data_IF_356732645651
#
_entry.id   IF_356732645651
#
_cell.length_a   1.000
_cell.length_b   1.000
_cell.length_c   1.000
_cell.angle_alpha   90.00
_cell.angle_beta   90.00
_cell.angle_gamma   90.00
#
_symmetry.space_group_name_H-M   'P 1'
#
loop_
_entity.id
_entity.type
_entity.pdbx_description
1 polymer ?
#
# COMPACT_ATOMS: atom_id res chain seq x y z
N UNK A 1 5.84 18.28 -1.56
CA UNK A 1 6.90 18.49 -2.83
C UNK A 1 6.36 16.59 -3.89
N UNK A 2 5.87 15.82 -3.44
CA UNK A 2 6.05 14.65 -4.13
C UNK A 2 7.47 13.96 -4.54
N UNK A 3 8.32 14.47 -3.55
CA UNK A 3 10.13 14.03 -3.89
C UNK A 3 10.23 14.79 -5.29
N UNK A 4 9.49 15.16 -6.09
CA UNK A 4 9.78 16.17 -7.13
C UNK A 4 11.11 17.41 -7.19
N UNK A 5 11.80 17.27 -6.59
CA UNK A 5 13.16 18.46 -5.82
C UNK A 5 13.99 18.11 -6.42
N UNK A 6 14.72 18.70 -7.95
CA UNK A 6 15.74 18.03 -8.58
C UNK A 6 17.14 18.01 -7.55
N UNK A 7 17.28 18.44 -6.55
CA UNK A 7 18.38 18.31 -5.44
C UNK A 7 17.95 17.27 -4.36
N UNK A 8 17.42 16.95 -4.01
CA UNK A 8 16.98 15.95 -3.32
C UNK A 8 17.03 14.37 -4.45
N UNK A 9 16.56 14.52 -5.53
CA UNK A 9 16.73 13.11 -6.62
C UNK A 9 18.19 13.29 -6.98
N UNK A 10 18.59 14.49 -7.06
CA UNK A 10 20.38 14.16 -7.36
C UNK A 10 21.24 13.34 -5.98
N UNK A 11 20.99 13.93 -4.86
CA UNK A 11 21.34 13.42 -3.82
C UNK A 11 21.25 12.02 -3.85
N UNK A 12 20.01 11.41 -3.86
CA UNK A 12 19.71 10.09 -3.47
C UNK A 12 20.52 9.32 -4.47
N UNK A 13 20.55 9.68 -5.71
CA UNK A 13 21.07 9.40 -7.08
C UNK A 13 22.82 8.80 -6.51
N UNK A 14 22.80 10.06 -6.22
CA UNK A 14 24.48 9.68 -5.86
C UNK A 14 24.90 9.35 -4.55
N UNK A 15 24.15 9.31 -3.73
CA UNK A 15 23.96 7.99 -2.91
C UNK A 15 24.14 6.21 -3.13
N UNK A 16 23.05 6.34 -3.86
CA UNK A 16 23.44 4.99 -4.54
C UNK A 16 24.76 4.86 -5.53
N UNK A 17 24.95 5.44 -6.22
CA UNK A 17 26.07 5.65 -7.16
C UNK A 17 27.78 5.20 -6.46
N UNK A 18 27.70 5.96 -4.47
CA UNK A 18 28.78 5.82 -3.90
C UNK A 18 28.87 4.86 -2.84
N UNK A 19 27.91 4.18 -3.67
CA UNK A 19 27.66 2.25 -2.93
C UNK A 19 27.03 2.49 -1.34
N UNK A 20 26.34 3.36 -1.02
CA UNK A 20 25.42 3.98 0.23
C UNK A 20 24.63 2.84 0.92
N UNK A 21 24.08 2.13 -0.14
CA UNK A 21 22.74 1.47 -0.17
C UNK A 21 23.69 -0.64 0.25
N UNK A 22 24.19 -0.60 -0.41
CA UNK A 22 25.46 -1.73 -0.94
C UNK A 22 26.29 -2.01 0.82
N UNK A 23 26.43 -1.17 1.57
CA UNK A 23 26.60 -1.06 3.04
C UNK A 23 25.82 -2.13 3.88
N UNK A 24 24.27 -2.20 3.48
CA UNK A 24 23.50 -3.07 4.69
C UNK A 24 23.01 -4.35 4.07
N UNK A 25 23.04 -5.19 4.64
CA UNK A 25 22.82 -6.44 4.55
C UNK A 25 21.56 -6.45 3.86
N UNK A 26 20.14 -5.52 4.29
CA UNK A 26 19.14 -5.32 4.02
C UNK A 26 18.76 -4.44 3.73
N UNK A 27 17.98 -3.99 2.97
CA UNK A 27 17.35 -2.70 2.42
C UNK A 27 15.90 -2.49 2.76
N UNK A 28 15.39 -1.62 3.37
CA UNK A 28 13.98 -1.58 3.70
C UNK A 28 13.04 -0.39 3.02
N UNK A 29 12.57 0.12 2.42
CA UNK A 29 11.79 1.34 2.08
C UNK A 29 10.72 1.04 2.37
N UNK A 30 9.74 2.13 2.32
CA UNK A 30 8.39 2.45 3.56
C UNK A 30 7.60 3.46 3.28
N UNK A 31 6.21 3.28 3.09
CA UNK A 31 5.75 4.91 3.19
C UNK A 31 4.36 4.55 2.68
N UNK A 32 3.48 5.57 2.92
CA UNK A 32 2.43 5.60 2.83
C UNK A 32 1.80 6.84 1.62
N UNK A 33 0.70 6.49 1.05
CA UNK A 33 0.52 7.62 -0.36
C UNK A 33 1.84 8.30 -0.81
N UNK A 34 1.48 9.71 -1.19
CA UNK A 34 3.07 10.03 -1.39
C UNK A 34 4.45 9.56 -1.06
N UNK A 35 4.27 9.10 -0.01
CA UNK A 35 5.63 8.16 1.13
C UNK A 35 5.63 6.78 0.55
N UNK A 36 4.79 6.02 -0.25
CA UNK A 36 4.31 4.88 -0.94
C UNK A 36 4.59 4.84 -2.39
N UNK A 37 5.07 6.04 -2.76
CA UNK A 37 5.51 6.53 -4.35
C UNK A 37 6.60 6.80 -4.24
N UNK A 38 7.06 7.30 -3.33
CA UNK A 38 8.47 7.57 -3.04
C UNK A 38 9.30 6.62 -3.04
N UNK A 39 8.79 5.53 -1.93
CA UNK A 39 9.11 4.25 -1.79
C UNK A 39 9.10 3.29 -2.40
N UNK A 40 8.83 3.46 -3.58
CA UNK A 40 8.36 2.79 -4.85
C UNK A 40 9.48 3.39 -5.99
N UNK A 41 9.40 4.61 -6.27
CA UNK A 41 10.06 5.62 -7.41
C UNK A 41 11.82 5.44 -6.75
N UNK A 42 12.12 5.22 -6.14
CA UNK A 42 13.56 5.22 -5.89
C UNK A 42 13.73 4.05 -4.84
N UNK A 43 13.13 2.98 -5.19
CA UNK A 43 13.80 1.14 -5.35
C UNK A 43 14.85 0.80 -6.24
N UNK A 44 14.63 1.64 -7.21
CA UNK A 44 15.75 1.04 -8.05
C UNK A 44 17.20 1.55 -7.64
N UNK A 45 17.29 2.55 -6.91
CA UNK A 45 18.50 3.23 -6.11
C UNK A 45 18.84 2.44 -5.15
N UNK A 46 18.23 1.34 -4.82
CA UNK A 46 19.14 0.28 -4.06
C UNK A 46 18.44 -1.26 -4.50
N UNK A 47 19.30 -1.77 -5.05
CA UNK A 47 19.13 -3.05 -5.47
C UNK A 47 18.73 -3.77 -5.40
N UNK A 48 17.77 -4.85 -4.41
CA UNK A 48 17.41 -5.86 -3.75
C UNK A 48 17.07 -5.41 -2.70
N UNK A 49 16.19 -4.25 -2.92
CA UNK A 49 15.82 -3.47 -1.15
C UNK A 49 14.26 -4.52 -1.66
N UNK A 50 13.62 -4.30 -0.43
CA UNK A 50 12.36 -4.70 -0.25
C UNK A 50 11.37 -3.50 0.17
N UNK A 51 10.63 -3.78 -0.67
CA UNK A 51 9.42 -2.22 -0.67
C UNK A 51 8.18 -2.32 0.01
N UNK A 52 7.32 -1.90 0.96
CA UNK A 52 6.64 -2.31 1.74
C UNK A 52 5.67 -0.98 1.53
N UNK A 53 4.55 -0.77 1.09
CA UNK A 53 3.88 0.62 0.48
C UNK A 53 2.47 0.42 0.34
N UNK A 54 2.16 1.11 0.60
CA UNK A 54 0.84 1.34 1.37
C UNK A 54 0.04 2.51 0.44
N UNK A 55 -1.11 1.95 0.19
CA UNK A 55 -1.97 2.93 -1.06
C UNK A 55 -1.27 3.75 -1.81
N UNK A 56 0.06 3.40 -2.47
CA UNK A 56 0.80 4.45 -3.31
C UNK A 56 -0.24 4.69 -4.51
N UNK A 57 0.10 6.24 -4.81
CA UNK A 57 0.13 6.64 -6.37
C UNK A 57 1.05 5.83 -7.04
N UNK A 58 0.96 6.32 -8.21
CA UNK A 58 2.20 5.89 -8.88
C UNK A 58 3.30 6.68 -9.72
N UNK A 59 2.14 8.03 -9.86
CA UNK A 59 2.31 8.65 -10.53
C UNK A 59 1.60 10.13 -9.78
N UNK A 60 1.94 11.02 -10.53
CA UNK A 60 0.41 11.90 -10.70
C UNK A 60 0.82 12.57 -12.10
N UNK A 61 1.62 12.18 -13.02
CA UNK A 61 1.63 13.15 -14.48
C UNK A 61 0.42 12.98 -15.20
N UNK A 62 -0.13 14.15 -15.35
CA UNK A 62 -1.67 13.88 -16.04
C UNK A 62 -1.64 13.35 -17.58
N UNK A 63 -0.82 13.09 -18.47
CA UNK A 63 -0.66 12.29 -19.25
C UNK A 63 -1.15 10.80 -18.94
N UNK A 64 -0.25 10.29 -17.76
CA UNK A 64 -0.09 8.70 -17.70
C UNK A 64 -1.90 8.59 -16.61
N UNK A 65 -2.05 9.72 -15.59
CA UNK A 65 -2.99 9.34 -14.76
C UNK A 65 -3.86 10.22 -14.36
N UNK A 66 -4.59 10.71 -15.73
CA UNK A 66 -5.68 11.97 -16.17
C UNK A 66 -6.92 12.00 -14.99
N UNK A 67 -7.46 11.00 -14.49
CA UNK A 67 -8.65 10.81 -13.39
C UNK A 67 -7.95 11.13 -12.12
N UNK A 68 -6.86 10.91 -11.55
CA UNK A 68 -5.87 11.63 -10.48
C UNK A 68 -6.31 12.90 -10.15
N UNK A 69 -7.39 13.08 -9.56
CA UNK A 69 -8.10 14.40 -9.48
C UNK A 69 -7.42 14.60 -7.85
N UNK A 70 -7.42 14.29 -7.01
CA UNK A 70 -7.37 14.12 -5.78
C UNK A 70 -6.22 15.03 -4.85
N UNK A 71 -5.18 15.44 -5.86
CA UNK A 71 -3.46 15.89 -5.30
C UNK A 71 -3.27 16.93 -6.42
N UNK A 72 -3.80 18.16 -6.33
CA UNK A 72 -4.08 19.12 -7.36
C UNK A 72 -2.47 19.72 -7.02
N UNK A 73 -2.13 20.07 -6.08
CA UNK A 73 -0.53 20.53 -5.71
C UNK A 73 0.33 19.59 -6.27
N UNK A 74 0.12 18.50 -6.31
CA UNK A 74 1.23 17.10 -7.05
C UNK A 74 1.55 17.44 -8.03
N UNK A 75 0.23 17.24 -8.91
CA UNK A 75 0.12 17.28 -10.53
C UNK A 75 0.93 18.22 -11.00
N UNK A 76 1.20 19.46 -10.40
CA UNK A 76 1.45 20.72 -10.58
C UNK A 76 3.55 20.58 -10.38
N UNK A 77 4.13 19.23 -10.22
CA UNK A 77 5.22 19.30 -9.30
C UNK A 77 5.74 18.85 -11.04
N UNK A 78 7.15 18.73 -11.47
CA UNK A 78 7.80 18.76 -12.81
C UNK A 78 7.97 16.90 -12.70
N UNK A 79 7.28 16.60 -13.29
CA UNK A 79 7.06 14.98 -13.43
C UNK A 79 7.89 14.54 -15.05
N UNK A 80 8.38 15.48 -15.39
CA UNK A 80 9.70 15.13 -16.40
C UNK A 80 11.06 14.50 -15.61
N UNK A 81 10.86 15.09 -14.47
CA UNK A 81 12.28 14.63 -13.50
C UNK A 81 12.19 12.96 -13.46
N UNK A 82 13.76 12.35 -13.10
CA UNK A 82 14.27 11.02 -13.01
C UNK A 82 12.85 10.38 -12.03
N UNK A 83 12.58 9.39 -11.75
CA UNK A 83 11.81 8.39 -11.26
C UNK A 83 10.42 8.86 -10.97
N UNK A 84 10.02 9.40 -11.79
CA UNK A 84 8.60 9.83 -11.88
C UNK A 84 7.23 9.11 -11.72
N UNK A 85 7.65 8.03 -12.53
CA UNK A 85 6.38 6.74 -12.33
C UNK A 85 7.17 5.64 -12.07
N UNK A 86 6.96 5.17 -10.79
CA UNK A 86 7.31 3.92 -9.95
C UNK A 86 6.95 2.94 -10.44
N UNK A 87 5.79 2.74 -11.12
CA UNK A 87 5.81 1.85 -12.35
C UNK A 87 7.16 0.92 -13.11
N UNK A 88 7.76 2.07 -13.09
CA UNK A 88 9.12 1.65 -14.07
C UNK A 88 10.24 1.25 -13.26
N UNK A 89 10.06 1.41 -11.81
CA UNK A 89 11.03 1.45 -11.14
C UNK A 89 11.28 0.00 -9.78
N UNK A 90 10.57 -0.50 -10.46
CA UNK A 90 10.66 -2.26 -9.13
C UNK A 90 11.11 -3.45 -9.69
N UNK A 91 12.04 -3.23 -11.37
CA UNK A 91 12.16 -4.34 -11.71
C UNK A 91 13.72 -5.15 -11.06
N UNK A 92 14.40 -4.41 -10.63
CA UNK A 92 15.96 -4.60 -9.62
C UNK A 92 15.44 -4.82 -8.08
N UNK A 93 14.48 -4.59 -7.86
CA UNK A 93 14.12 -4.65 -6.34
C UNK A 93 13.23 -6.48 -6.11
N UNK A 94 13.61 -6.67 -4.57
CA UNK A 94 13.65 -8.53 -4.08
C UNK A 94 12.26 -8.16 -4.13
N UNK A 95 11.53 -7.61 -3.89
CA UNK A 95 10.07 -7.42 -3.43
C UNK A 95 9.32 -6.23 -3.30
N UNK A 96 8.12 -6.32 -3.36
CA UNK A 96 7.50 -5.32 -3.06
C UNK A 96 5.98 -5.75 -2.87
N UNK A 97 5.66 -5.40 -1.19
CA UNK A 97 4.56 -5.62 -0.64
C UNK A 97 3.39 -4.28 -0.85
N UNK A 98 2.21 -4.42 -1.52
CA UNK A 98 1.82 -3.48 -1.61
C UNK A 98 0.22 -3.85 -1.32
N UNK A 99 0.10 -2.70 0.07
CA UNK A 99 -0.93 -2.38 0.38
C UNK A 99 -2.42 -1.33 -0.19
N UNK A 100 -3.89 -1.80 -0.54
CA UNK A 100 -4.47 -1.35 -0.76
C UNK A 100 -5.66 -1.73 -0.44
N UNK A 101 -7.00 -1.02 -0.49
CA UNK A 101 -8.45 -1.58 -0.39
C UNK A 101 -9.18 -1.76 -2.05
N UNK A 102 -9.33 -2.74 -2.57
CA UNK A 102 -9.84 -2.78 -4.13
C UNK A 102 -11.02 -2.60 -3.89
N UNK A 103 -12.21 -2.08 -3.10
CA UNK A 103 -12.96 -0.85 -3.36
C UNK A 103 -12.87 0.41 -3.25
N UNK A 104 -11.54 1.18 -2.99
CA UNK A 104 -11.40 2.26 -3.28
C UNK A 104 -10.74 2.59 -4.50
N UNK A 105 -11.55 2.64 -5.49
CA UNK A 105 -11.18 3.07 -7.21
C UNK A 105 -10.01 3.66 -7.37
N UNK A 106 -9.52 4.99 -6.78
CA UNK A 106 -8.59 5.77 -7.13
C UNK A 106 -7.35 5.16 -6.86
N UNK A 107 -7.32 4.11 -5.19
CA UNK A 107 -6.06 3.66 -5.06
C UNK A 107 -5.74 2.14 -6.15
N UNK A 108 -6.90 1.69 -6.22
CA UNK A 108 -6.96 0.51 -7.16
C UNK A 108 -6.05 1.04 -8.70
N UNK A 109 -7.03 1.87 -9.17
CA UNK A 109 -6.39 2.19 -10.54
C UNK A 109 -4.68 2.00 -10.51
N UNK A 110 -4.09 2.86 -9.28
CA UNK A 110 -2.86 2.93 -9.19
C UNK A 110 -1.85 1.81 -9.19
N UNK A 111 -2.73 1.00 -8.45
CA UNK A 111 -1.54 -0.11 -8.24
C UNK A 111 -1.94 -0.86 -9.27
N UNK A 112 -2.93 -1.14 -10.10
CA UNK A 112 -3.25 -2.15 -11.48
C UNK A 112 -2.12 -1.65 -12.46
N UNK A 113 -1.29 -0.56 -12.03
CA UNK A 113 -0.02 -0.08 -12.54
C UNK A 113 1.10 -0.83 -12.57
N UNK A 114 0.63 -1.01 -11.02
CA UNK A 114 2.26 -2.38 -10.81
C UNK A 114 2.42 -3.58 -11.61
N UNK A 115 3.33 -3.86 -12.27
CA UNK A 115 3.12 -5.17 -12.93
C UNK A 115 4.71 -6.01 -12.38
N UNK A 116 4.79 -7.26 -12.52
CA UNK A 116 6.27 -7.85 -12.29
C UNK A 116 6.00 -8.84 -10.89
N UNK A 117 6.85 -10.33 -11.26
CA UNK A 117 6.46 -11.52 -10.32
C UNK A 117 6.95 -10.55 -8.48
N UNK A 118 7.53 -9.88 -8.51
CA UNK A 118 7.98 -8.96 -7.47
C UNK A 118 7.23 -8.44 -6.73
N UNK A 119 6.12 -7.89 -6.89
CA UNK A 119 5.07 -7.43 -7.06
C UNK A 119 4.13 -8.14 -6.18
N UNK A 120 3.85 -8.20 -4.43
CA UNK A 120 2.81 -8.87 -4.08
C UNK A 120 1.31 -8.07 -3.40
N UNK A 121 0.53 -7.91 -4.01
CA UNK A 121 -0.29 -7.37 -3.55
C UNK A 121 -1.21 -7.46 -2.02
N UNK A 122 -1.39 -7.03 -1.51
CA UNK A 122 -2.11 -7.47 -0.02
C UNK A 122 -2.78 -6.25 0.02
N UNK A 123 -4.47 -7.00 -0.44
CA UNK A 123 -5.68 -6.02 -0.02
C UNK A 123 -6.03 -6.33 1.34
N UNK A 124 -6.71 -4.99 1.69
CA UNK A 124 -7.15 -4.12 3.14
C UNK A 124 -8.97 -3.91 2.72
N UNK A 125 -9.62 -4.84 2.75
CA UNK A 125 -10.74 -4.41 2.26
C UNK A 125 -11.58 -3.32 3.57
N UNK A 126 -11.79 -2.41 2.60
CA UNK A 126 -12.99 -0.98 4.16
C UNK A 126 -11.83 -0.28 4.55
N UNK A 127 -10.52 -0.06 4.02
CA UNK A 127 -9.66 0.35 4.22
C UNK A 127 -9.57 1.97 4.12
N UNK A 128 -9.99 1.94 2.82
CA UNK A 128 -10.41 3.21 1.86
C UNK A 128 -8.68 3.41 1.63
N UNK A 129 -8.10 4.94 1.57
CA UNK A 129 -7.00 5.48 1.19
C UNK A 129 -6.35 4.81 3.18
N UNK A 130 -6.44 4.01 3.77
CA UNK A 130 -6.27 4.45 5.02
C UNK A 130 -5.36 3.11 5.67
N UNK A 131 -5.11 1.94 4.70
CA UNK A 131 -4.52 1.23 5.07
C UNK A 131 -3.18 0.82 6.52
N UNK A 132 -2.61 1.65 6.75
CA UNK A 132 -2.04 1.18 7.61
C UNK A 132 -2.54 2.00 8.99
N UNK A 133 -3.14 3.03 8.94
CA UNK A 133 -4.15 3.29 10.24
C UNK A 133 -5.27 2.21 10.25
N UNK A 134 -5.70 1.08 8.98
CA UNK A 134 -5.89 0.40 9.40
C UNK A 134 -5.77 -0.89 10.23
N UNK A 135 -4.96 -1.24 9.93
CA UNK A 135 -3.56 -2.40 10.37
C UNK A 135 -3.42 -1.99 11.74
N UNK A 136 -3.40 -1.25 11.87
CA UNK A 136 -2.99 -0.28 13.56
C UNK A 136 -4.31 -0.62 14.33
N UNK A 137 -4.95 -0.38 13.98
CA UNK A 137 -6.36 -0.43 14.50
C UNK A 137 -6.70 -1.88 14.39
N UNK A 138 -6.90 -2.18 14.03
CA UNK A 138 -6.40 -4.11 14.04
C UNK A 138 -5.37 -4.46 15.00
N UNK A 139 -4.57 -4.10 15.59
CA UNK A 139 -2.77 -4.68 16.15
C UNK A 139 -2.14 -5.25 15.33
N UNK A 140 -2.37 -5.27 13.69
CA UNK A 140 -1.45 -5.69 12.91
C UNK A 140 -0.60 -5.26 12.28
N UNK A 141 -0.53 -4.00 11.80
CA UNK A 141 0.71 -3.03 11.42
C UNK A 141 2.16 -4.09 12.17
N UNK A 142 1.91 -4.14 13.22
CA UNK A 142 3.33 -4.55 13.70
C UNK A 142 3.95 -5.84 13.25
N UNK A 143 3.24 -6.58 13.37
CA UNK A 143 3.15 -8.07 13.18
C UNK A 143 3.27 -8.46 11.40
N UNK A 144 2.88 -7.55 10.68
CA UNK A 144 2.81 -7.61 9.32
C UNK A 144 4.18 -7.02 9.11
N UNK A 145 4.97 -5.90 9.65
CA UNK A 145 5.80 -5.08 9.34
C UNK A 145 7.18 -6.19 9.93
N UNK A 146 7.12 -7.19 10.89
CA UNK A 146 8.08 -8.06 11.43
C UNK A 146 8.44 -8.92 10.53
N UNK A 147 6.68 -9.60 10.02
CA UNK A 147 7.15 -10.65 8.88
C UNK A 147 7.75 -9.80 7.70
N UNK A 148 7.32 -8.99 7.41
CA UNK A 148 8.28 -8.25 6.16
C UNK A 148 9.60 -8.41 6.32
N UNK A 149 10.48 -7.65 7.57
CA UNK A 149 11.69 -7.73 7.85
C UNK A 149 12.22 -8.50 8.18
N UNK A 150 11.35 -10.52 8.12
CA UNK A 150 12.13 -11.45 9.11
C UNK A 150 11.67 -12.43 7.49
N UNK A 151 11.41 -12.03 6.48
CA UNK A 151 10.73 -12.85 4.97
C UNK A 151 10.32 -13.35 5.20
N UNK A 152 9.49 -13.87 6.01
CA UNK A 152 8.17 -14.27 6.23
C UNK A 152 6.83 -14.05 5.78
N UNK A 153 6.89 -12.77 5.28
CA UNK A 153 5.30 -12.28 4.60
C UNK A 153 5.04 -12.53 3.70
N UNK A 154 4.20 -13.52 3.17
CA UNK A 154 3.84 -13.86 2.28
C UNK A 154 2.04 -13.87 2.33
N UNK A 155 1.45 -13.73 1.09
CA UNK A 155 -0.36 -13.56 1.32
C UNK A 155 -0.83 -14.06 2.07
N UNK A 156 -0.20 -15.51 2.61
CA UNK A 156 -1.02 -16.89 3.14
C UNK A 156 -1.06 -16.00 4.75
N UNK A 157 0.07 -15.64 5.23
CA UNK A 157 0.26 -15.29 6.49
C UNK A 157 -0.29 -13.63 6.43
N UNK A 158 -0.26 -13.04 5.75
CA UNK A 158 -0.71 -11.55 5.70
C UNK A 158 -2.70 -12.08 6.22
N UNK A 159 -2.95 -12.94 4.74
CA UNK A 159 -4.71 -12.97 5.07
C UNK A 159 -4.90 -13.70 6.21
N UNK A 160 -3.96 -14.59 7.01
CA UNK A 160 -4.61 -15.08 7.92
C UNK A 160 -4.27 -14.52 9.71
N UNK A 161 -3.38 -13.79 9.56
CA UNK A 161 -3.42 -12.61 10.45
C UNK A 161 -4.58 -11.70 10.19
N UNK A 162 -5.01 -11.02 9.15
CA UNK A 162 -6.30 -10.11 9.03
C UNK A 162 -7.43 -10.61 9.10
N UNK A 163 -7.58 -12.04 8.71
CA UNK A 163 -8.97 -12.41 9.51
C UNK A 163 -9.91 -12.02 10.86
N UNK A 164 -9.07 -11.88 11.62
CA UNK A 164 -9.52 -11.22 13.14
C UNK A 164 -10.21 -10.07 12.47
N UNK A 165 -9.84 -9.22 11.65
CA UNK A 165 -10.48 -7.76 11.57
C UNK A 165 -12.36 -8.17 11.84
N UNK A 166 -12.74 -9.68 11.68
CA UNK A 166 -13.70 -9.59 11.04
C UNK A 166 -14.92 -9.80 12.70
N UNK A 167 -13.74 -9.70 13.56
CA UNK A 167 -14.42 -9.14 15.10
C UNK A 167 -14.37 -7.70 15.71
N UNK A 168 -13.91 -7.27 15.38
CA UNK A 168 -13.88 -5.87 15.11
C UNK A 168 -15.41 -4.81 15.11
N UNK A 169 -15.64 -4.11 15.62
CA UNK A 169 -17.01 -3.44 15.04
C UNK A 169 -16.79 -2.61 14.35
N UNK A 170 -16.02 -1.67 14.36
CA UNK A 170 -15.55 -0.69 13.23
C UNK A 170 -15.27 -1.86 11.46
N UNK A 171 -15.07 -2.73 11.86
CA UNK A 171 -15.03 -3.20 10.54
C UNK A 171 -16.50 -3.48 10.08
N UNK A 172 -16.84 -4.33 11.06
CA UNK A 172 -18.57 -4.38 10.99
C UNK A 172 -19.28 -3.50 10.13
N UNK A 173 -19.08 -2.07 10.89
CA UNK A 173 -19.96 -0.94 10.63
C UNK A 173 -19.37 -0.45 8.81
N UNK A 174 -17.74 -0.75 8.88
CA UNK A 174 -17.61 -0.36 7.23
C UNK A 174 -18.32 -1.54 6.45
N UNK A 175 -18.31 -2.77 6.93
CA UNK A 175 -19.03 -3.54 5.78
C UNK A 175 -20.28 -3.18 5.32
N UNK A 176 -20.80 -2.77 6.76
CA UNK A 176 -22.48 -2.52 6.45
C UNK A 176 -22.59 -1.39 5.90
N UNK A 177 -21.53 -0.58 5.87
CA UNK A 177 -22.09 1.38 5.06
C UNK A 177 -21.49 0.75 3.67
N UNK A 178 -20.35 0.09 3.50
CA UNK A 178 -20.45 -0.37 1.93
C UNK A 178 -21.05 -1.23 0.78
N UNK A 179 -21.99 -2.02 2.03
CA UNK A 179 -23.13 -2.76 1.22
C UNK A 179 -24.33 -2.22 0.83
N UNK A 180 -24.41 -0.88 1.82
CA UNK A 180 -25.69 -0.30 1.89
C UNK A 180 -25.44 0.65 0.63
N UNK A 181 -24.08 1.13 0.26
CA UNK A 181 -24.13 2.15 -0.41
C UNK A 181 -24.22 1.62 -1.87
N UNK A 182 -23.63 0.02 -2.08
CA UNK A 182 -23.43 -0.44 -2.93
C UNK A 182 -25.28 -1.01 -3.77
N UNK A 183 -26.12 -0.56 -2.68
CA UNK A 183 -27.70 -1.29 -3.16
C UNK A 183 -27.73 -3.00 -2.71
N UNK A 184 -26.70 -3.72 -1.86
CA UNK A 184 -26.79 -4.41 -1.42
C UNK A 184 -27.51 -4.53 0.28
N UNK A 185 -28.45 -4.02 0.21
CA UNK A 185 -29.42 -3.95 1.51
C UNK A 185 -29.61 -5.26 2.33
N UNK A 186 -30.24 -6.34 1.68
CA UNK A 186 -30.11 -7.49 2.07
C UNK A 186 -29.12 -8.62 2.66
N UNK A 187 -27.98 -7.71 2.33
CA UNK A 187 -26.43 -8.42 2.59
C UNK A 187 -25.86 -7.61 3.66
N UNK A 188 -26.34 -6.21 3.89
CA UNK A 188 -25.89 -5.74 4.87
C UNK A 188 -27.00 -5.95 6.20
N UNK A 189 -28.29 -6.28 6.29
CA UNK A 189 -29.11 -6.75 7.35
C UNK A 189 -28.08 -7.87 7.84
N UNK A 190 -27.88 -8.90 6.99
CA UNK A 190 -27.10 -9.98 7.53
C UNK A 190 -25.64 -9.92 8.83
N UNK A 191 -25.57 -8.74 8.62
CA UNK A 191 -23.71 -8.48 8.93
C UNK A 191 -23.47 -9.04 10.44
N UNK A 192 -25.16 -7.80 11.21
CA UNK A 192 -25.00 -7.80 12.57
C UNK A 192 -25.32 -9.09 12.73
N UNK A 193 -25.79 -9.89 12.90
CA UNK A 193 -26.54 -11.35 13.16
C UNK A 193 -25.10 -12.29 13.10
N UNK A 194 -24.62 -12.07 11.71
CA UNK A 194 -23.39 -13.17 11.39
C UNK A 194 -21.82 -12.77 12.76
N UNK A 195 -21.78 -11.05 12.42
CA UNK A 195 -20.92 -10.82 13.19
C UNK A 195 -20.79 -11.24 14.74
N UNK A 196 -22.16 -10.92 15.24
CA UNK A 196 -22.84 -11.42 17.07
C UNK A 196 -22.31 -13.36 17.19
N UNK A 197 -22.94 -13.71 16.08
CA UNK A 197 -22.07 -15.36 16.15
C UNK A 197 -20.39 -15.67 16.20
N UNK A 198 -20.16 -14.93 15.21
CA UNK A 198 -18.47 -14.79 15.09
C UNK A 198 -18.12 -14.61 16.38
N UNK A 199 -18.60 -13.68 16.87
CA UNK A 199 -17.87 -13.07 18.49
C UNK A 199 -18.34 -14.15 19.48
N UNK A 200 -19.39 -15.02 19.73
CA UNK A 200 -19.66 -16.16 20.58
C UNK A 200 -18.59 -17.05 20.62
N UNK A 201 -18.40 -17.73 18.99
CA UNK A 201 -17.72 -18.95 18.59
C UNK A 201 -16.06 -18.65 18.81
N UNK A 202 -15.56 -17.50 19.11
CA UNK A 202 -14.47 -17.03 18.91
C UNK A 202 -14.09 -16.94 21.01
N UNK A 203 -15.18 -16.39 21.60
CA UNK A 203 -15.29 -16.62 22.99
C UNK A 203 -15.43 -17.99 24.06
N UNK A 204 -15.29 -19.12 23.13
CA UNK A 204 -15.78 -20.55 23.49
C UNK A 204 -13.83 -20.80 23.28
#
# INVERSE_FOLDING_TARGET
DWYRDPQLIAYLEKLSADGFFRQFGKVFMTGTSMGGFAALAFASLAPGATVISFNPQTTLDENLVPWEERFLTGRRRDWSLPHSDCAFEIDDIEKAFVFYDPFFAPDRRHVERLEGENVILLKTWFAGHFSPVFLRRSNLLKPVMQHALDDTLTPAVFYSLFRDRRLLPWYRKSLETNLIERGHEALARRVAPAFRKLKREAAE
#
